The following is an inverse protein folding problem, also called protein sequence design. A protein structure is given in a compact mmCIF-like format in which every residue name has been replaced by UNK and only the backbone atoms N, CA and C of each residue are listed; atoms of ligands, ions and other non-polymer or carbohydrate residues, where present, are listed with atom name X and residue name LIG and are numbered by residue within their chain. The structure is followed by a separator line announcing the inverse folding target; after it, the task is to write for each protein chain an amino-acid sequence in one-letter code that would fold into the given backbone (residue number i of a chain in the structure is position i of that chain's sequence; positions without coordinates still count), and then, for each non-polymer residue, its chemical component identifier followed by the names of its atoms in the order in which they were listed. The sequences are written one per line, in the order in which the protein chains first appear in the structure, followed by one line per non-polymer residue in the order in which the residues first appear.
data_IF_047375144534
#
_entry.id   IF_047375144534
#
_cell.length_a   1.000
_cell.length_b   1.000
_cell.length_c   1.000
_cell.angle_alpha   90.00
_cell.angle_beta   90.00
_cell.angle_gamma   90.00
#
_symmetry.space_group_name_H-M   'P 1'
#
loop_
_entity.id
_entity.type
_entity.pdbx_description
1 polymer ?
#
# COMPACT_ATOMS: atom_id res chain seq x y z
N UNK A 1 9.85 25.10 -3.67
CA UNK A 1 9.22 24.22 -5.61
C UNK A 1 10.64 24.48 -6.58
N UNK A 2 11.17 22.93 -6.00
CA UNK A 2 11.87 22.42 -6.82
C UNK A 2 11.64 21.91 -8.14
N UNK A 3 11.65 22.62 -10.02
CA UNK A 3 10.82 21.78 -10.74
C UNK A 3 11.95 20.64 -11.34
N UNK A 4 11.15 19.28 -11.65
CA UNK A 4 11.72 18.35 -11.97
C UNK A 4 11.51 18.76 -13.33
N UNK A 5 12.81 19.40 -14.23
CA UNK A 5 12.63 19.11 -15.58
C UNK A 5 14.42 18.94 -15.35
N UNK A 6 14.28 17.54 -16.55
CA UNK A 6 15.66 16.69 -16.96
C UNK A 6 16.41 16.18 -16.06
N UNK A 7 16.18 14.94 -15.29
CA UNK A 7 16.52 14.17 -14.47
C UNK A 7 16.94 12.74 -15.08
N UNK A 8 16.51 12.63 -16.54
CA UNK A 8 16.96 11.60 -17.15
C UNK A 8 18.27 11.44 -17.43
N UNK A 9 18.92 12.43 -17.87
CA UNK A 9 20.17 11.83 -18.47
C UNK A 9 21.51 11.93 -17.19
N UNK A 10 21.33 12.74 -15.93
CA UNK A 10 22.03 12.84 -15.27
C UNK A 10 22.48 12.03 -14.21
N UNK A 11 21.61 10.70 -14.29
CA UNK A 11 22.09 9.38 -13.91
C UNK A 11 23.34 8.76 -13.76
N UNK A 12 23.86 8.73 -15.14
CA UNK A 12 25.04 7.81 -15.45
C UNK A 12 26.32 8.59 -15.23
N UNK A 13 26.22 9.66 -15.27
CA UNK A 13 27.60 10.63 -14.47
C UNK A 13 27.74 10.86 -13.29
N UNK A 14 26.93 10.84 -12.16
CA UNK A 14 26.86 11.60 -11.13
C UNK A 14 26.77 10.70 -9.51
N UNK A 15 27.11 9.34 -9.83
CA UNK A 15 27.35 8.79 -8.51
C UNK A 15 28.23 8.95 -7.74
N UNK A 16 29.32 9.69 -8.13
CA UNK A 16 30.39 9.89 -7.26
C UNK A 16 30.42 11.39 -6.72
N UNK A 17 29.58 12.60 -7.44
CA UNK A 17 29.39 13.28 -7.27
C UNK A 17 28.22 13.77 -6.05
N UNK A 18 27.55 12.95 -6.03
CA UNK A 18 26.29 12.97 -4.95
C UNK A 18 26.55 12.57 -3.68
N UNK A 19 27.47 11.81 -3.52
CA UNK A 19 27.78 11.55 -1.94
C UNK A 19 28.38 12.32 -1.49
N UNK A 20 29.27 13.44 -1.98
CA UNK A 20 30.25 14.74 -1.79
C UNK A 20 29.72 15.67 -1.83
N UNK A 21 28.52 15.71 -2.50
CA UNK A 21 27.16 17.11 -2.46
C UNK A 21 26.78 17.03 -1.64
N UNK A 22 26.36 15.80 -1.07
CA UNK A 22 25.15 15.62 -0.17
C UNK A 22 25.65 15.57 1.37
N UNK A 23 26.96 15.24 1.58
CA UNK A 23 28.30 15.33 2.63
C UNK A 23 28.38 17.22 2.77
N UNK A 24 28.62 17.38 1.92
CA UNK A 24 28.43 19.43 2.16
C UNK A 24 27.37 20.03 2.48
N UNK A 25 26.31 19.13 1.46
CA UNK A 25 24.71 19.82 2.04
C UNK A 25 24.43 19.84 3.34
N UNK A 26 24.71 18.51 3.75
CA UNK A 26 24.48 18.03 5.15
C UNK A 26 24.83 19.54 6.27
N UNK A 27 26.09 19.21 6.15
CA UNK A 27 27.44 19.95 6.65
C UNK A 27 26.99 21.89 6.41
N UNK A 28 26.57 21.76 5.74
CA UNK A 28 25.79 23.52 5.50
C UNK A 28 24.49 23.93 6.13
N UNK A 29 23.37 22.50 6.39
CA UNK A 29 22.38 22.93 6.93
C UNK A 29 22.48 23.57 8.52
N UNK A 30 24.11 22.71 9.34
CA UNK A 30 24.42 23.13 10.44
C UNK A 30 23.47 23.04 12.12
N UNK A 31 23.26 21.38 11.48
CA UNK A 31 22.22 20.99 12.23
C UNK A 31 22.75 20.57 13.88
N UNK A 32 21.34 21.34 14.19
CA UNK A 32 21.73 21.59 15.63
C UNK A 32 20.21 20.45 16.73
N UNK A 33 20.51 20.67 18.11
CA UNK A 33 19.82 19.58 19.15
C UNK A 33 18.18 19.90 18.83
N UNK A 34 17.99 21.14 18.37
CA UNK A 34 16.55 21.16 17.84
C UNK A 34 15.73 21.29 17.00
N UNK A 35 16.87 20.32 15.84
CA UNK A 35 16.67 20.33 14.38
C UNK A 35 16.17 19.01 14.75
N UNK A 36 14.96 18.65 13.40
CA UNK A 36 14.52 16.97 13.06
C UNK A 36 14.59 16.60 11.90
N UNK A 37 15.52 16.02 11.74
CA UNK A 37 15.49 15.32 10.61
C UNK A 37 14.38 14.19 10.21
N UNK A 38 13.97 14.22 8.52
CA UNK A 38 13.54 13.32 8.43
C UNK A 38 13.27 12.97 7.34
N UNK A 39 13.67 11.37 7.18
CA UNK A 39 13.95 11.04 5.95
C UNK A 39 12.68 9.83 5.02
N UNK A 40 12.21 10.38 4.21
CA UNK A 40 10.91 9.40 3.96
C UNK A 40 11.19 8.38 2.62
N UNK A 41 12.18 8.30 2.48
CA UNK A 41 12.72 7.32 1.79
C UNK A 41 14.09 6.37 1.69
N UNK A 42 14.28 5.37 1.50
CA UNK A 42 15.51 4.58 1.72
C UNK A 42 15.89 4.33 0.43
N UNK A 43 15.43 5.41 -0.54
CA UNK A 43 16.07 4.61 -2.19
C UNK A 43 17.41 5.25 -2.92
N UNK A 44 18.53 6.02 -1.98
CA UNK A 44 19.65 5.92 -2.52
C UNK A 44 20.52 5.56 -1.25
N UNK A 45 21.22 4.77 -1.05
CA UNK A 45 21.87 3.92 0.27
C UNK A 45 23.32 4.90 0.65
N UNK A 46 23.87 4.74 -0.52
CA UNK A 46 24.85 5.49 -0.64
C UNK A 46 25.43 6.65 0.06
N UNK A 47 23.79 7.48 0.02
CA UNK A 47 24.39 8.84 0.03
C UNK A 47 24.03 9.49 1.68
N UNK A 48 23.01 8.18 2.39
CA UNK A 48 22.71 8.16 3.53
C UNK A 48 23.70 8.26 4.73
N UNK A 49 24.80 7.82 4.62
CA UNK A 49 25.60 7.59 5.78
C UNK A 49 26.35 8.44 6.05
N UNK A 50 26.52 10.17 5.15
CA UNK A 50 26.80 11.15 5.37
C UNK A 50 25.64 12.04 6.66
N UNK A 51 24.66 11.84 6.37
CA UNK A 51 23.61 11.95 6.72
C UNK A 51 23.80 11.61 8.85
N UNK A 52 24.16 10.55 8.70
CA UNK A 52 24.43 9.96 9.82
C UNK A 52 25.44 9.81 10.99
N UNK A 53 26.54 10.39 10.17
CA UNK A 53 27.99 10.84 10.35
C UNK A 53 28.01 12.38 11.26
N UNK A 54 27.41 12.98 10.35
CA UNK A 54 27.12 14.92 10.54
C UNK A 54 25.82 15.25 11.00
N UNK A 55 24.95 14.41 11.43
CA UNK A 55 24.04 14.91 12.11
C UNK A 55 23.93 16.16 13.52
N UNK A 56 24.96 15.34 14.09
CA UNK A 56 25.65 16.17 15.40
C UNK A 56 24.31 15.47 16.78
N UNK A 57 24.08 16.36 17.38
CA UNK A 57 23.06 15.73 18.34
C UNK A 57 21.36 16.19 17.71
N UNK A 58 21.03 16.79 16.68
CA UNK A 58 19.78 16.82 16.06
C UNK A 58 19.31 15.43 15.57
N UNK A 59 17.85 15.31 16.21
CA UNK A 59 17.52 14.11 15.69
C UNK A 59 16.88 13.56 14.46
N UNK A 60 16.96 12.37 14.27
CA UNK A 60 16.66 11.61 12.71
C UNK A 60 15.22 10.75 12.48
N UNK A 61 14.50 10.63 12.00
CA UNK A 61 13.09 9.80 11.82
C UNK A 61 13.13 9.41 10.51
N UNK A 62 13.19 8.10 10.65
CA UNK A 62 13.39 7.20 9.40
C UNK A 62 11.89 7.10 9.29
N UNK A 63 10.97 6.94 7.87
CA UNK A 63 9.75 6.76 7.44
C UNK A 63 10.22 5.36 6.66
N UNK A 64 9.69 4.35 7.07
CA UNK A 64 9.64 3.18 6.05
C UNK A 64 8.12 3.01 5.29
N UNK A 65 8.13 2.99 4.15
CA UNK A 65 7.07 2.93 3.40
C UNK A 65 6.95 1.52 2.89
N UNK A 66 7.58 0.48 2.93
CA UNK A 66 7.52 -0.58 2.37
C UNK A 66 7.89 -1.66 3.37
N UNK A 67 7.81 -3.24 3.12
CA UNK A 67 7.92 -4.20 4.13
C UNK A 67 9.49 -4.24 4.60
N UNK A 68 9.80 -3.97 5.00
CA UNK A 68 11.63 -4.14 6.03
C UNK A 68 11.87 -6.14 5.38
N UNK A 69 11.28 -6.19 5.08
CA UNK A 69 11.27 -7.71 4.04
C UNK A 69 10.39 -8.33 3.14
N UNK A 70 11.19 -8.94 2.13
CA UNK A 70 10.00 -9.15 1.01
C UNK A 70 10.34 -10.98 0.91
N UNK A 71 9.43 -12.06 0.20
CA UNK A 71 10.06 -13.20 0.03
C UNK A 71 9.91 -12.89 -1.38
N UNK A 72 10.49 -13.96 -1.97
CA UNK A 72 10.94 -14.31 -3.74
C UNK A 72 10.02 -15.47 -3.98
N UNK A 73 9.13 -15.12 -4.41
CA UNK A 73 7.84 -16.31 -4.93
C UNK A 73 8.64 -17.49 -5.93
N UNK A 74 10.08 -17.51 -6.63
CA UNK A 74 10.51 -18.15 -6.78
C UNK A 74 11.54 -19.23 -5.92
N UNK A 75 11.83 -18.72 -5.14
CA UNK A 75 12.61 -19.31 -3.89
C UNK A 75 12.20 -19.40 -2.37
N UNK A 76 11.21 -20.26 -2.18
CA UNK A 76 9.57 -20.72 -1.50
C UNK A 76 10.32 -20.48 0.37
N UNK A 77 11.96 -20.85 0.59
CA UNK A 77 12.31 -20.98 1.60
C UNK A 77 13.13 -19.63 2.72
N UNK A 78 13.38 -18.27 1.50
CA UNK A 78 14.36 -17.51 2.07
C UNK A 78 13.41 -16.10 2.08
N UNK A 79 13.06 -15.73 3.71
CA UNK A 79 12.89 -14.75 3.67
C UNK A 79 13.86 -13.59 3.15
N UNK A 80 13.71 -12.55 2.48
CA UNK A 80 14.81 -11.70 2.01
C UNK A 80 14.51 -10.18 2.83
N UNK A 81 15.53 -10.02 3.79
CA UNK A 81 15.72 -8.47 4.13
C UNK A 81 16.02 -7.27 3.15
N UNK A 82 14.71 -6.06 2.33
CA UNK A 82 14.75 -5.68 2.18
C UNK A 82 16.03 -4.65 2.00
N UNK A 83 16.81 -4.55 0.97
CA UNK A 83 18.11 -4.03 0.81
C UNK A 83 17.48 -2.71 0.67
N UNK A 84 16.58 -1.86 0.07
CA UNK A 84 16.39 -0.80 0.56
C UNK A 84 17.19 0.20 1.92
N UNK A 85 16.33 -1.18 2.64
CA UNK A 85 16.51 -0.65 4.68
C UNK A 85 17.86 -1.02 5.14
N UNK A 86 18.76 -1.58 4.16
CA UNK A 86 19.85 -2.09 5.05
C UNK A 86 20.78 -1.17 5.54
N UNK A 87 20.95 -0.22 4.96
CA UNK A 87 22.12 0.94 5.92
C UNK A 87 21.15 1.70 6.83
N UNK A 88 19.76 1.48 6.99
CA UNK A 88 18.91 2.29 7.99
C UNK A 88 18.91 0.99 9.11
N UNK A 89 19.45 -0.15 8.92
CA UNK A 89 19.13 -1.06 9.97
C UNK A 89 20.82 -0.76 10.57
N UNK A 90 21.78 -0.90 9.36
CA UNK A 90 23.11 -1.20 9.86
C UNK A 90 23.21 -0.26 11.03
N UNK A 91 23.00 1.33 10.53
CA UNK A 91 22.88 2.38 11.47
C UNK A 91 21.78 2.86 12.63
N UNK A 92 20.97 1.78 12.45
CA UNK A 92 20.10 1.96 13.33
C UNK A 92 20.19 2.70 14.88
N UNK A 93 21.42 3.00 15.46
CA UNK A 93 22.00 3.24 16.74
C UNK A 93 21.94 4.77 16.25
N UNK A 94 21.52 5.56 15.30
CA UNK A 94 22.04 6.78 14.58
C UNK A 94 20.52 7.32 14.51
N UNK A 95 19.42 6.21 14.48
CA UNK A 95 18.23 6.81 14.49
C UNK A 95 17.65 6.96 15.30
N UNK A 96 16.78 8.20 15.85
CA UNK A 96 15.72 8.20 16.94
C UNK A 96 14.51 7.60 16.97
N UNK A 97 13.60 7.53 15.77
CA UNK A 97 12.36 6.75 15.13
C UNK A 97 12.40 6.33 13.76
N UNK A 98 11.81 4.87 13.96
CA UNK A 98 11.19 4.94 12.80
C UNK A 98 9.43 5.17 12.67
N UNK A 99 9.22 5.38 11.72
CA UNK A 99 7.62 5.36 11.52
C UNK A 99 7.48 4.38 10.17
N UNK A 100 6.21 3.68 11.01
CA UNK A 100 5.54 2.63 9.79
C UNK A 100 4.44 2.64 9.76
N UNK A 101 3.78 2.24 9.10
CA UNK A 101 2.19 2.68 8.41
C UNK A 101 1.14 1.87 9.36
N UNK A 102 1.48 1.05 10.03
CA UNK A 102 1.07 -0.04 10.90
C UNK A 102 1.65 -0.24 11.94
N UNK A 103 0.29 -0.80 13.13
CA UNK A 103 1.04 -1.37 14.68
C UNK A 103 1.72 -2.60 14.31
N UNK A 104 0.74 -3.30 12.85
CA UNK A 104 1.35 -4.97 12.86
C UNK A 104 2.85 -4.57 12.00
N UNK A 105 3.04 -3.90 11.21
CA UNK A 105 4.17 -3.32 10.50
C UNK A 105 5.12 -3.03 11.68
N UNK A 106 4.42 -2.27 12.90
CA UNK A 106 5.64 -2.04 14.10
C UNK A 106 5.82 -3.18 14.71
N UNK A 107 5.41 -4.04 15.06
CA UNK A 107 5.41 -5.27 15.58
C UNK A 107 6.66 -6.19 15.06
N UNK A 108 5.95 -6.22 13.73
CA UNK A 108 7.16 -7.26 12.76
C UNK A 108 8.67 -6.66 12.38
N UNK A 109 8.89 -5.05 12.56
CA UNK A 109 9.93 -4.64 12.53
C UNK A 109 10.83 -4.72 13.58
N UNK A 110 10.12 -4.23 15.18
CA UNK A 110 10.44 -4.46 16.01
C UNK A 110 11.23 -5.89 16.54
N UNK A 111 10.76 -7.01 16.24
CA UNK A 111 10.65 -8.51 16.10
C UNK A 111 11.66 -8.65 15.24
N UNK A 112 12.04 -8.05 14.12
CA UNK A 112 12.92 -8.23 13.28
C UNK A 112 14.16 -7.97 13.31
N UNK A 113 14.61 -6.13 13.97
CA UNK A 113 15.45 -5.98 14.79
C UNK A 113 16.26 -6.49 15.16
N UNK A 114 15.34 -7.02 16.76
CA UNK A 114 16.05 -7.95 17.58
C UNK A 114 16.82 -9.15 17.44
N UNK A 115 15.78 -9.88 16.24
CA UNK A 115 16.41 -10.96 15.20
C UNK A 115 17.94 -11.05 14.94
N UNK A 116 17.80 -9.58 14.22
CA UNK A 116 19.57 -9.46 13.66
C UNK A 116 20.10 -8.63 14.02
N UNK A 117 20.41 -8.49 15.65
CA UNK A 117 21.11 -7.88 16.63
C UNK A 117 21.59 -6.40 16.01
N UNK A 118 20.44 -5.66 15.93
CA UNK A 118 20.36 -4.18 15.38
C UNK A 118 19.93 -3.81 16.84
N UNK A 119 19.97 -2.32 16.96
CA UNK A 119 19.64 -1.72 17.92
C UNK A 119 18.05 -1.26 17.56
N UNK A 120 17.33 -0.98 18.52
CA UNK A 120 15.92 -1.01 18.23
C UNK A 120 15.25 0.48 18.52
N UNK A 121 15.45 1.29 17.59
CA UNK A 121 14.80 2.67 18.15
C UNK A 121 13.32 2.54 18.06
N UNK A 122 12.58 3.82 18.88
CA UNK A 122 11.63 3.81 19.07
C UNK A 122 10.71 3.86 17.52
N UNK A 123 9.80 3.06 17.81
CA UNK A 123 9.03 2.37 16.92
C UNK A 123 7.43 3.42 16.50
N UNK A 124 7.51 3.96 15.81
CA UNK A 124 5.65 4.88 15.71
C UNK A 124 5.18 4.54 14.58
N UNK A 125 3.76 3.89 14.82
CA UNK A 125 2.59 3.60 13.63
C UNK A 125 2.45 4.74 13.39
N UNK A 126 2.36 5.63 11.71
CA UNK A 126 1.53 6.73 11.67
C UNK A 126 1.41 6.37 10.33
N UNK A 127 -0.06 6.29 9.64
CA UNK A 127 -0.47 5.91 8.30
C UNK A 127 0.70 7.18 7.26
N UNK A 128 0.76 6.78 6.02
CA UNK A 128 1.96 7.50 4.99
C UNK A 128 0.86 8.34 4.29
N UNK A 129 -0.29 8.32 4.91
CA UNK A 129 -1.36 8.97 3.96
C UNK A 129 -3.01 9.41 4.55
N UNK A 130 -3.68 10.59 4.29
CA UNK A 130 -4.66 11.01 5.39
C UNK A 130 -5.87 11.21 4.06
N UNK A 131 -7.17 11.13 4.63
CA UNK A 131 -8.57 11.24 4.42
C UNK A 131 -8.76 13.02 4.16
N UNK A 132 -8.70 13.73 2.98
CA UNK A 132 -9.08 15.16 3.30
C UNK A 132 -10.37 15.44 4.30
N UNK A 133 -10.17 16.28 5.17
CA UNK A 133 -11.79 17.01 5.64
C UNK A 133 -12.84 17.21 5.04
N UNK A 134 -13.96 17.19 5.33
CA UNK A 134 -14.75 17.37 4.17
C UNK A 134 -15.45 16.63 3.42
N UNK A 135 -14.47 15.93 3.10
CA UNK A 135 -14.89 14.81 1.73
C UNK A 135 -16.53 14.50 2.31
N UNK A 136 -17.45 14.70 1.42
CA UNK A 136 -18.31 14.24 1.22
C UNK A 136 -18.71 12.73 1.64
N UNK A 137 -19.99 12.10 1.72
CA UNK A 137 -20.30 10.85 1.73
C UNK A 137 -21.23 10.94 0.33
N UNK A 138 -20.98 10.04 -0.52
CA UNK A 138 -21.59 9.66 -1.47
C UNK A 138 -23.30 9.61 -1.64
N UNK A 139 -23.61 10.40 -2.32
CA UNK A 139 -25.07 10.10 -2.37
C UNK A 139 -25.17 9.06 -3.44
N UNK A 140 -26.38 8.00 -2.96
CA UNK A 140 -26.66 6.81 -3.08
C UNK A 140 -27.00 6.50 -4.99
N UNK A 141 -25.94 6.69 -5.55
CA UNK A 141 -25.99 6.87 -7.30
C UNK A 141 -24.65 5.61 -7.25
N UNK A 142 -24.28 4.09 -6.75
CA UNK A 142 -23.70 3.68 -6.89
C UNK A 142 -24.12 2.64 -8.51
N UNK A 143 -23.28 1.94 -9.21
CA UNK A 143 -23.60 1.63 -10.32
C UNK A 143 -23.67 -0.03 -9.56
N UNK A 144 -24.61 -0.69 -9.99
CA UNK A 144 -25.04 -1.69 -9.61
C UNK A 144 -23.95 -2.77 -9.79
N UNK A 145 -23.54 -4.03 -9.31
CA UNK A 145 -22.93 -4.95 -9.43
C UNK A 145 -21.23 -4.31 -9.86
N UNK A 146 -20.78 -3.09 -9.53
CA UNK A 146 -19.65 -2.22 -10.03
C UNK A 146 -18.61 -2.30 -9.08
N UNK A 147 -17.74 -3.58 -9.71
CA UNK A 147 -16.29 -3.51 -8.83
C UNK A 147 -15.58 -2.85 -9.21
N UNK A 148 -14.48 -1.95 -8.73
CA UNK A 148 -12.69 -1.06 -8.97
C UNK A 148 -12.07 -1.69 -8.18
N UNK A 149 -10.83 -1.72 -8.93
CA UNK A 149 -9.42 -2.21 -8.39
C UNK A 149 -8.51 -1.14 -8.71
N UNK A 150 -8.07 -0.96 -8.01
CA UNK A 150 -6.60 0.32 -8.18
C UNK A 150 -5.41 0.34 -7.83
N UNK A 151 -4.23 -0.11 -8.65
CA UNK A 151 -2.95 -0.39 -8.19
C UNK A 151 -2.41 -0.51 -9.77
N UNK A 152 -0.88 -0.46 -9.34
CA UNK A 152 0.00 -0.93 -10.55
C UNK A 152 -0.25 -2.18 -11.06
N UNK A 153 -0.36 -1.93 -12.84
CA UNK A 153 -0.38 -3.84 -12.89
C UNK A 153 0.90 -4.57 -12.96
N UNK A 154 1.08 -5.63 -11.85
CA UNK A 154 2.23 -6.19 -11.82
C UNK A 154 1.95 -7.64 -11.29
N UNK A 155 2.60 -8.75 -11.34
CA UNK A 155 2.07 -9.93 -10.26
C UNK A 155 1.60 -9.35 -9.40
N UNK A 156 2.62 -8.71 -8.32
CA UNK A 156 2.83 -8.90 -7.12
C UNK A 156 0.97 -8.43 -6.75
N UNK A 157 0.11 -7.49 -7.57
CA UNK A 157 -1.06 -6.95 -7.32
C UNK A 157 -2.80 -8.02 -7.49
N UNK A 158 -2.13 -9.24 -7.73
CA UNK A 158 -3.05 -10.31 -8.11
C UNK A 158 -4.07 -9.66 -9.27
N UNK A 159 -4.15 -9.21 -10.11
CA UNK A 159 -4.83 -8.53 -10.82
C UNK A 159 -5.03 -10.05 -11.37
N UNK A 160 -4.18 -10.53 -12.34
CA UNK A 160 -4.73 -12.07 -12.61
C UNK A 160 -5.64 -13.18 -12.22
N UNK A 161 -5.83 -13.04 -10.68
CA UNK A 161 -6.35 -13.48 -9.90
C UNK A 161 -7.55 -13.04 -9.79
N UNK A 162 -7.95 -11.58 -9.20
CA UNK A 162 -8.98 -10.98 -9.35
C UNK A 162 -9.98 -11.17 -11.15
N UNK A 163 -9.38 -11.21 -12.39
CA UNK A 163 -9.87 -11.32 -13.20
C UNK A 163 -10.76 -12.88 -13.56
N UNK A 164 -9.93 -13.66 -13.01
CA UNK A 164 -10.58 -14.94 -12.91
C UNK A 164 -11.27 -15.24 -11.92
N UNK A 165 -11.26 -14.36 -10.99
CA UNK A 165 -12.37 -14.82 -9.44
C UNK A 165 -13.73 -13.73 -10.07
N UNK A 166 -13.81 -12.93 -11.35
CA UNK A 166 -15.05 -11.81 -11.44
C UNK A 166 -15.70 -13.04 -12.89
N UNK A 167 -14.59 -13.28 -13.26
CA UNK A 167 -15.45 -14.05 -14.56
C UNK A 167 -16.26 -15.44 -14.04
N UNK A 168 -15.81 -16.29 -12.98
CA UNK A 168 -16.93 -17.01 -12.18
C UNK A 168 -17.51 -16.28 -11.51
N UNK A 169 -17.69 -15.42 -10.76
CA UNK A 169 -18.45 -14.50 -9.57
C UNK A 169 -19.42 -13.80 -10.76
N UNK A 170 -19.40 -13.40 -12.42
CA UNK A 170 -20.02 -12.78 -13.11
C UNK A 170 -21.11 -14.77 -14.01
N UNK A 171 -20.49 -15.97 -13.68
CA UNK A 171 -21.15 -16.75 -13.96
C UNK A 171 -22.60 -17.03 -13.25
N UNK A 172 -22.25 -16.63 -12.19
CA UNK A 172 -23.65 -16.99 -10.85
C UNK A 172 -24.38 -15.28 -11.32
N UNK A 173 -23.66 -14.42 -11.10
CA UNK A 173 -24.14 -13.00 -11.14
C UNK A 173 -24.20 -11.87 -12.01
N UNK A 174 -25.06 -12.01 -13.32
CA UNK A 174 -24.27 -11.30 -14.30
C UNK A 174 -24.70 -10.16 -14.20
N UNK A 175 -24.77 -9.59 -13.01
CA UNK A 175 -24.55 -7.63 -12.81
C UNK A 175 -23.25 -7.12 -12.37
N UNK A 176 -21.82 -8.82 -11.97
CA UNK A 176 -21.06 -8.26 -11.57
C UNK A 176 -20.12 -8.10 -12.78
N UNK A 177 -19.45 -6.38 -12.70
CA UNK A 177 -18.79 -5.99 -13.60
C UNK A 177 -17.53 -5.43 -12.95
N UNK A 178 -16.31 -5.26 -13.62
CA UNK A 178 -14.68 -4.72 -12.97
C UNK A 178 -14.34 -4.04 -13.88
N UNK A 179 -14.03 -3.02 -13.36
CA UNK A 179 -13.11 -1.70 -13.62
C UNK A 179 -11.49 -2.06 -12.79
N UNK A 180 -10.74 -2.20 -13.90
CA UNK A 180 -9.43 -1.59 -13.62
C UNK A 180 -8.53 -0.71 -14.35
N UNK A 181 -8.27 0.37 -12.81
CA UNK A 181 -7.65 1.68 -13.18
C UNK A 181 -6.39 0.90 -12.85
N UNK A 182 -5.25 1.76 -12.90
CA UNK A 182 -3.82 1.54 -13.41
C UNK A 182 -3.26 1.24 -14.41
N UNK A 183 -1.51 1.35 -14.60
CA UNK A 183 -0.83 1.07 -15.72
C UNK A 183 0.61 0.04 -15.31
N UNK A 184 1.19 -0.61 -15.87
CA UNK A 184 1.83 -1.98 -15.80
C UNK A 184 3.23 -1.71 -17.37
N UNK A 185 3.98 -2.63 -16.77
CA UNK A 185 4.81 -3.25 -17.78
C UNK A 185 3.54 -3.91 -19.03
N UNK A 186 4.10 -3.08 -20.52
CA UNK A 186 2.98 -3.96 -21.51
C UNK A 186 2.98 -5.14 -21.53
N UNK A 187 3.87 -6.30 -21.41
CA UNK A 187 3.96 -7.57 -21.26
C UNK A 187 2.87 -7.83 -20.65
N UNK A 188 3.27 -7.59 -19.14
CA UNK A 188 1.56 -7.80 -18.03
C UNK A 188 0.52 -7.63 -18.40
N UNK A 189 0.40 -6.29 -18.99
CA UNK A 189 -0.63 -5.50 -19.28
C UNK A 189 -1.16 -6.51 -20.60
N UNK A 190 -0.75 -6.85 -21.59
CA UNK A 190 -1.04 -7.71 -22.56
C UNK A 190 -1.32 -9.05 -22.01
N UNK A 191 -0.47 -9.55 -21.33
CA UNK A 191 -1.06 -11.14 -20.45
C UNK A 191 -3.01 -11.11 -20.01
N UNK A 192 -2.71 -9.40 -19.03
CA UNK A 192 -3.54 -9.84 -18.24
C UNK A 192 -5.35 -9.22 -19.44
N UNK A 193 -4.90 -8.74 -20.68
CA UNK A 193 -5.65 -8.48 -21.44
C UNK A 193 -6.31 -9.89 -22.18
N UNK A 194 -5.00 -10.91 -22.81
CA UNK A 194 -5.75 -11.97 -23.22
C UNK A 194 -6.45 -13.03 -22.09
N UNK A 195 -6.44 -12.96 -20.79
CA UNK A 195 -7.27 -13.55 -20.05
C UNK A 195 -8.43 -13.22 -19.91
N UNK A 196 -9.12 -11.90 -20.23
CA UNK A 196 -9.97 -11.92 -20.57
C UNK A 196 -10.83 -11.70 -21.91
N UNK A 197 -9.97 -11.63 -22.96
CA UNK A 197 -10.59 -11.87 -23.88
C UNK A 197 -10.57 -13.51 -24.41
N UNK A 198 -9.76 -14.02 -23.93
CA UNK A 198 -9.89 -15.47 -24.50
C UNK A 198 -10.91 -15.99 -23.23
N UNK A 199 -11.43 -15.36 -22.27
CA UNK A 199 -12.56 -15.99 -21.62
C UNK A 199 -13.96 -15.18 -22.15
N UNK A 200 -13.84 -14.58 -23.22
CA UNK A 200 -14.61 -13.60 -23.37
C UNK A 200 -15.65 -12.47 -22.68
N UNK A 201 -14.75 -11.74 -21.58
CA UNK A 201 -15.40 -11.30 -20.76
C UNK A 201 -15.17 -9.55 -20.92
N UNK A 202 -14.93 -9.67 -22.34
CA UNK A 202 -14.44 -7.94 -22.77
C UNK A 202 -15.66 -6.85 -22.28
N UNK A 203 -17.30 -7.57 -22.42
CA UNK A 203 -18.29 -6.85 -21.95
C UNK A 203 -18.29 -6.29 -20.62
N UNK A 204 -17.89 -7.14 -19.97
CA UNK A 204 -17.68 -6.45 -18.12
C UNK A 204 -16.56 -6.37 -17.25
N UNK A 205 -15.44 -6.88 -18.16
CA UNK A 205 -14.45 -6.30 -17.77
C UNK A 205 -13.40 -5.49 -17.72
N UNK A 206 -13.17 -4.52 -17.97
CA UNK A 206 -12.31 -3.23 -18.07
C UNK A 206 -11.22 -2.35 -17.60
N UNK A 207 -10.00 -2.05 -18.83
CA UNK A 207 -9.11 -1.27 -18.69
C UNK A 207 -9.00 -0.08 -18.46
N UNK A 208 -9.33 0.57 -18.03
CA UNK A 208 -9.37 2.06 -17.48
C UNK A 208 -8.25 2.61 -17.63
N UNK A 209 -7.22 2.31 -17.63
CA UNK A 209 -5.99 3.17 -17.11
C UNK A 209 -5.56 3.86 -16.31
N UNK A 210 -4.81 4.83 -16.20
CA UNK A 210 -4.12 5.80 -14.91
C UNK A 210 -5.15 7.07 -15.07
N UNK A 211 -5.64 7.43 -13.75
CA UNK A 211 -6.68 8.65 -13.83
C UNK A 211 -6.30 9.18 -12.15
N UNK A 212 -7.36 10.46 -11.90
CA UNK A 212 -7.46 10.43 -10.84
C UNK A 212 -8.97 9.95 -10.22
N UNK A 213 -8.74 8.90 -9.25
CA UNK A 213 -9.83 8.28 -9.19
C UNK A 213 -10.97 8.92 -7.74
N UNK A 214 -10.54 9.83 -7.36
CA UNK A 214 -11.02 10.72 -6.53
C UNK A 214 -12.59 11.25 -6.44
N UNK A 215 -13.32 11.50 -7.68
CA UNK A 215 -14.50 11.56 -8.49
C UNK A 215 -15.12 10.14 -9.16
N UNK A 216 -14.22 9.32 -9.17
CA UNK A 216 -14.56 7.43 -9.85
C UNK A 216 -15.00 6.98 -8.29
N UNK A 217 -14.32 6.76 -7.40
CA UNK A 217 -14.89 6.02 -6.63
C UNK A 217 -16.19 5.89 -6.06
N UNK A 218 -16.66 7.20 -5.73
CA UNK A 218 -17.81 7.11 -5.17
C UNK A 218 -18.86 6.73 -5.94
N UNK A 219 -18.96 6.05 -7.00
CA UNK A 219 -19.71 5.41 -8.22
C UNK A 219 -19.38 3.87 -8.14
N UNK A 220 -18.80 3.28 -7.11
CA UNK A 220 -18.75 1.91 -7.48
C UNK A 220 -19.44 1.45 -5.98
N UNK A 221 -19.65 0.15 -5.85
CA UNK A 221 -19.93 0.02 -4.61
C UNK A 221 -19.60 -1.27 -4.08
N UNK A 222 -17.93 -2.02 -4.43
CA UNK A 222 -17.46 -2.58 -4.39
C UNK A 222 -15.76 -2.16 -4.63
N UNK A 223 -14.58 -2.49 -3.73
CA UNK A 223 -13.32 -2.24 -3.99
C UNK A 223 -12.31 -3.51 -3.81
N UNK A 224 -12.32 -4.17 -4.94
CA UNK A 224 -11.36 -5.37 -5.09
C UNK A 224 -9.36 -5.45 -4.76
N UNK A 225 -8.95 -5.56 -3.25
CA UNK A 225 -7.75 -5.58 -3.23
C UNK A 225 -7.04 -7.59 -3.20
N UNK A 226 -6.54 -7.38 -4.46
CA UNK A 226 -5.60 -9.08 -4.27
C UNK A 226 -4.76 -8.76 -4.96
N UNK A 227 -3.73 -8.28 -3.73
CA UNK A 227 -2.03 -7.90 -3.73
C UNK A 227 -1.97 -9.04 -2.75
N UNK A 228 -0.70 -10.09 -3.32
CA UNK A 228 -0.41 -10.70 -2.33
C UNK A 228 0.38 -10.52 -1.46
N UNK A 229 0.35 -9.08 -1.55
CA UNK A 229 1.42 -8.52 -0.09
C UNK A 229 1.12 -6.44 -0.60
N UNK A 230 1.01 -5.99 0.89
CA UNK A 230 0.35 -5.13 1.13
C UNK A 230 0.69 -4.19 2.24
N UNK A 231 1.44 -3.27 2.48
CA UNK A 231 2.34 -2.32 3.35
C UNK A 231 1.21 -1.90 4.04
N UNK A 232 0.41 -0.81 3.53
CA UNK A 232 0.00 -0.12 4.10
C UNK A 232 -1.53 -0.21 3.06
N UNK A 233 -1.67 0.11 1.95
CA UNK A 233 -2.52 0.30 0.92
C UNK A 233 -3.25 1.37 0.40
N UNK A 234 -2.83 2.67 0.34
CA UNK A 234 -3.52 3.96 -0.20
C UNK A 234 -4.36 3.92 -1.00
N UNK A 235 -4.50 3.18 -1.55
CA UNK A 235 -6.01 2.89 -2.60
C UNK A 235 -7.18 2.05 -1.96
N UNK A 236 -6.83 1.32 -0.76
CA UNK A 236 -7.45 0.31 0.14
C UNK A 236 -8.14 2.26 1.19
N UNK A 237 -7.35 2.95 1.32
CA UNK A 237 -7.36 3.75 2.42
C UNK A 237 -8.81 4.76 1.71
N UNK A 238 -8.35 5.29 0.24
CA UNK A 238 -9.49 6.13 -0.41
C UNK A 238 -10.66 5.52 -0.86
N UNK A 239 -10.64 4.18 -1.20
CA UNK A 239 -12.11 3.52 -1.06
C UNK A 239 -12.50 3.60 -0.02
N UNK A 240 -12.05 3.31 1.19
CA UNK A 240 -12.83 3.34 2.86
C UNK A 240 -13.40 4.44 2.86
N UNK A 241 -12.66 5.65 2.29
CA UNK A 241 -12.88 7.18 2.81
C UNK A 241 -14.28 7.26 1.42
N UNK A 242 -14.59 6.82 0.40
CA UNK A 242 -15.23 7.14 -0.69
C UNK A 242 -16.34 5.90 0.01
N UNK A 243 -16.49 5.20 1.29
CA UNK A 243 -17.03 3.99 1.40
C UNK A 243 -17.95 2.76 1.05
N UNK A 244 -16.93 2.71 0.16
CA UNK A 244 -16.99 1.27 -0.84
C UNK A 244 -16.99 0.00 0.52
N UNK A 245 -17.72 -0.53 -0.38
CA UNK A 245 -17.70 -2.45 0.38
C UNK A 245 -16.55 -2.99 -0.04
N UNK A 246 -15.46 -4.01 0.86
CA UNK A 246 -14.40 -4.20 0.11
C UNK A 246 -14.63 -5.36 0.35
N UNK A 247 -13.53 -6.19 -0.70
CA UNK A 247 -12.70 -7.43 -0.67
C UNK A 247 -11.52 -7.68 -0.99
N UNK A 248 -10.83 -8.45 -0.28
CA UNK A 248 -9.42 -8.88 -0.67
C UNK A 248 -8.86 -10.37 0.10
N UNK A 249 -7.56 -10.61 -0.25
CA UNK A 249 -6.56 -11.51 -0.21
C UNK A 249 -6.11 -11.02 1.65
N UNK A 250 -5.93 -12.34 2.17
CA UNK A 250 -5.90 -11.87 4.28
C UNK A 250 -4.47 -11.75 3.84
N UNK A 251 -3.41 -11.04 3.39
CA UNK A 251 -2.28 -10.10 3.33
C UNK A 251 -1.96 -9.23 4.58
N UNK A 252 -1.21 -9.53 5.11
CA UNK A 252 -0.40 -8.22 6.16
C UNK A 252 0.09 -7.09 5.40
N UNK A 253 0.36 -5.90 5.17
CA UNK A 253 -0.57 -5.42 6.53
C UNK A 253 -2.05 -4.82 6.15
N UNK A 254 -2.03 -3.98 4.97
CA UNK A 254 -2.70 -3.11 4.50
C UNK A 254 -4.47 -3.88 4.45
N UNK A 255 -3.93 -4.94 3.77
CA UNK A 255 -5.69 -5.71 3.52
C UNK A 255 -6.59 -5.99 4.99
N UNK A 256 -5.35 -6.10 6.14
CA UNK A 256 -6.17 -6.48 7.14
C UNK A 256 -6.71 -5.19 7.82
N UNK A 257 -5.96 -3.80 7.38
CA UNK A 257 -6.16 -2.51 8.08
C UNK A 257 -7.11 -1.91 7.68
N UNK A 258 -7.60 -2.50 6.35
CA UNK A 258 -9.04 -1.67 6.09
C UNK A 258 -10.39 -2.36 5.52
N UNK A 259 -10.05 -3.44 5.50
CA UNK A 259 -11.38 -4.89 5.42
C UNK A 259 -11.29 -5.83 6.95
N UNK A 260 -12.26 -5.15 7.46
CA UNK A 260 -13.17 -5.53 8.27
C UNK A 260 -14.18 -6.93 8.12
N UNK A 261 -13.78 -8.25 8.39
CA UNK A 261 -14.89 -9.49 8.04
C UNK A 261 -16.18 -9.32 8.34
N UNK A 262 -17.56 -9.55 7.70
CA UNK A 262 -18.59 -8.91 8.28
C UNK A 262 -19.07 -7.47 8.46
N UNK A 263 -18.02 -6.56 8.56
CA UNK A 263 -18.16 -5.07 9.03
C UNK A 263 -18.13 -4.40 7.96
N UNK A 264 -16.90 -4.77 6.95
CA UNK A 264 -16.99 -3.85 5.75
C UNK A 264 -17.14 -5.01 4.34
N UNK A 265 -16.92 -5.67 4.86
CA UNK A 265 -16.39 -6.77 3.26
C UNK A 265 -15.99 -8.25 3.89
N UNK A 266 -15.16 -8.94 2.81
CA UNK A 266 -14.59 -9.69 3.09
C UNK A 266 -13.38 -10.10 2.78
N UNK A 267 -12.42 -10.85 4.16
CA UNK A 267 -10.82 -11.12 3.72
C UNK A 267 -11.05 -12.48 3.92
N UNK A 268 -10.09 -12.97 2.03
CA UNK A 268 -10.03 -14.33 1.91
C UNK A 268 -9.39 -14.85 2.23
N UNK A 269 -8.83 -16.06 2.67
CA UNK A 269 -7.78 -16.37 3.51
C UNK A 269 -6.98 -17.24 2.33
N UNK A 270 -5.06 -16.64 2.44
CA UNK A 270 -4.38 -16.56 1.44
C UNK A 270 -3.46 -17.07 1.92
N UNK A 271 -2.92 -18.46 1.72
CA UNK A 271 -1.67 -19.18 2.18
C UNK A 271 -0.93 -18.57 0.74
N UNK A 272 0.62 -18.17 0.86
CA UNK A 272 1.54 -17.97 -0.60
C UNK A 272 1.93 -19.21 -1.37
N UNK A 273 1.96 -20.12 -0.15
CA UNK A 273 2.74 -21.46 -0.51
C UNK A 273 2.24 -22.50 -1.33
N UNK A 274 1.04 -22.48 -0.92
CA UNK A 274 -0.38 -23.62 -1.26
C UNK A 274 -1.01 -23.10 -2.62
N UNK A 275 -1.35 -21.19 -2.34
CA UNK A 275 -2.42 -20.93 -3.04
C UNK A 275 -1.62 -20.46 -4.37
N UNK A 276 -0.81 -19.97 -4.55
CA UNK A 276 0.41 -19.16 -5.81
C UNK A 276 0.22 -21.02 -7.01
N UNK A 277 0.34 -21.93 -6.06
CA UNK A 277 0.45 -23.33 -6.86
C UNK A 277 -1.43 -23.36 -7.50
N UNK A 278 -1.82 -23.26 -6.92
CA UNK A 278 -3.43 -23.59 -6.89
C UNK A 278 -4.22 -22.05 -7.07
N UNK A 279 -3.91 -21.85 -8.16
CA UNK A 279 -5.17 -20.36 -8.12
C UNK A 279 -6.78 -20.27 -8.58
N UNK A 280 -6.72 -21.58 -8.80
CA UNK A 280 -8.35 -21.77 -9.52
C UNK A 280 -9.06 -22.01 -8.18
N UNK A 281 -8.40 -23.00 -6.72
CA UNK A 281 -9.37 -22.75 -5.62
C UNK A 281 -9.09 -21.62 -5.20
N UNK A 282 -8.09 -20.84 -5.06
CA UNK A 282 -8.08 -19.60 -4.52
C UNK A 282 -9.34 -18.78 -5.45
N UNK A 283 -9.55 -18.57 -6.91
CA UNK A 283 -10.08 -17.67 -7.68
C UNK A 283 -12.00 -18.37 -7.24
N UNK A 284 -11.77 -19.38 -7.18
CA UNK A 284 -13.56 -20.47 -6.41
C UNK A 284 -13.63 -19.43 -5.28
N UNK A 285 -12.77 -19.56 -4.15
CA UNK A 285 -12.83 -18.74 -3.02
C UNK A 285 -13.50 -17.43 -3.08
N UNK A 286 -12.84 -16.61 -3.93
CA UNK A 286 -12.69 -15.16 -3.80
C UNK A 286 -13.83 -15.17 -4.75
N UNK A 287 -14.28 -15.76 -5.67
CA UNK A 287 -15.61 -15.28 -6.19
C UNK A 287 -16.78 -15.35 -5.69
N UNK A 288 -16.55 -16.21 -4.73
CA UNK A 288 -17.93 -16.91 -3.75
C UNK A 288 -17.83 -15.54 -2.75
N UNK A 289 -16.71 -15.29 -2.37
CA UNK A 289 -16.93 -13.89 -1.50
C UNK A 289 -17.32 -12.63 -2.30
N UNK A 290 -17.19 -12.57 -3.56
CA UNK A 290 -17.91 -11.66 -4.36
C UNK A 290 -19.08 -11.36 -4.39
N UNK A 291 -19.55 -12.45 -4.83
CA UNK A 291 -20.98 -13.12 -4.72
C UNK A 291 -21.60 -12.52 -3.62
N UNK A 292 -21.02 -13.22 -2.57
CA UNK A 292 -21.74 -13.10 -1.32
C UNK A 292 -22.00 -11.34 -0.87
N UNK A 293 -21.09 -10.54 -1.37
CA UNK A 293 -21.08 -9.32 -1.06
C UNK A 293 -22.58 -8.92 -1.54
N UNK A 294 -22.77 -9.08 -2.81
CA UNK A 294 -23.96 -8.76 -3.77
C UNK A 294 -25.31 -9.41 -3.45
N UNK A 295 -25.85 -10.44 -2.19
CA UNK A 295 -26.86 -11.34 -2.41
C UNK A 295 -27.71 -10.44 -1.90
N UNK A 296 -26.89 -9.33 -1.19
CA UNK A 296 -27.99 -8.91 0.14
C UNK A 296 -27.72 -7.43 0.29
N UNK A 297 -28.63 -6.70 -0.61
CA UNK A 297 -28.49 -4.70 -0.64
C UNK A 297 -28.24 -4.17 0.61
N UNK A 298 -29.04 -5.28 1.91
CA UNK A 298 -28.75 -4.36 3.01
C UNK A 298 -27.67 -4.62 3.73
N UNK A 299 -27.34 -6.10 3.75
CA UNK A 299 -25.58 -6.02 4.46
C UNK A 299 -24.77 -5.00 3.36
N UNK A 300 -24.56 -4.68 1.98
CA UNK A 300 -23.94 -3.57 1.64
C UNK A 300 -23.70 -2.39 1.62
N UNK A 301 -25.27 -2.25 2.15
CA UNK A 301 -25.32 -1.09 2.66
C UNK A 301 -24.60 -0.54 3.69
N UNK A 302 -25.09 -1.56 4.27
CA UNK A 302 -24.14 -1.46 5.92
C UNK A 302 -22.52 -1.63 5.98
N UNK A 303 -22.10 -2.37 4.67
CA UNK A 303 -20.43 -2.16 4.20
C UNK A 303 -20.22 -1.13 4.04
N UNK A 304 -21.01 -0.10 3.60
CA UNK A 304 -20.62 0.98 2.67
C UNK A 304 -20.83 2.55 3.99
N UNK A 305 -21.40 1.92 4.73
CA UNK A 305 -21.25 2.84 6.26
C UNK A 305 -20.55 2.38 7.13
N UNK A 306 -20.05 1.31 7.49
CA UNK A 306 -19.29 1.06 8.16
C UNK A 306 -18.06 1.11 7.49
N UNK A 307 -17.44 1.50 6.24
CA UNK A 307 -16.32 1.44 5.47
C UNK A 307 -16.11 3.71 5.98
N UNK A 308 -17.02 3.87 5.73
CA UNK A 308 -17.02 5.51 6.20
C UNK A 308 -16.71 5.72 8.02
N UNK A 309 -17.03 4.94 8.66
CA UNK A 309 -16.75 4.68 10.34
C UNK A 309 -15.14 4.35 10.38
N UNK A 310 -14.92 3.73 9.13
CA UNK A 310 -13.03 3.04 9.63
C UNK A 310 -12.66 4.78 8.97
N UNK A 311 -13.01 5.20 8.08
CA UNK A 311 -12.49 6.46 7.36
C UNK A 311 -12.27 7.16 8.71
N UNK A 312 -12.93 7.74 9.27
CA UNK A 312 -12.41 8.59 10.34
C UNK A 312 -11.27 8.66 11.42
N UNK A 313 -10.88 7.45 11.54
CA UNK A 313 -9.40 7.34 11.70
C UNK A 313 -8.13 7.51 10.63
N UNK A 314 -8.44 7.78 9.69
CA UNK A 314 -7.79 8.13 8.69
C UNK A 314 -8.06 9.86 8.45
N UNK A 315 -8.68 10.97 8.95
CA UNK A 315 -8.52 12.18 8.63
C UNK A 315 -7.64 12.45 9.07
N UNK A 316 -7.52 13.67 8.46
CA UNK A 316 -6.30 14.62 8.25
C UNK A 316 -5.73 14.73 9.62
N UNK A 317 -6.99 15.79 10.17
CA UNK A 317 -6.71 15.96 11.87
C UNK A 317 -6.18 14.88 12.51
N UNK A 318 -6.66 13.67 12.37
CA UNK A 318 -6.14 12.41 13.14
C UNK A 318 -4.57 12.15 13.27
N UNK A 319 -4.32 12.27 11.95
CA UNK A 319 -2.63 11.61 11.28
C UNK A 319 -1.85 13.20 12.03
N UNK A 320 -2.37 14.24 11.81
CA UNK A 320 -1.38 15.43 12.22
C UNK A 320 -1.52 15.82 13.54
N UNK A 321 -2.39 14.83 14.22
CA UNK A 321 -2.12 14.85 15.52
C UNK A 321 -0.86 13.42 16.47
N UNK A 322 -1.39 12.50 15.47
CA UNK A 322 0.21 11.09 15.91
C UNK A 322 1.19 11.76 14.85
N UNK A 323 1.50 12.78 14.18
CA UNK A 323 2.73 13.45 14.07
C UNK A 323 3.34 14.58 15.14
N UNK A 324 2.02 15.58 15.32
CA UNK A 324 2.83 16.07 16.75
C UNK A 324 2.92 15.92 17.89
N UNK A 325 2.16 14.84 18.85
CA UNK A 325 2.78 13.94 19.50
C UNK A 325 3.72 13.07 19.43
N UNK A 326 4.17 12.66 18.57
CA UNK A 326 5.21 12.04 18.21
C UNK A 326 6.48 12.87 18.00
N UNK A 327 6.35 14.15 17.38
CA UNK A 327 7.37 15.45 17.34
C UNK A 327 7.58 16.16 18.89
N UNK A 328 6.75 15.84 19.76
CA UNK A 328 6.82 16.81 20.99
C UNK A 328 7.11 15.87 21.97
N UNK A 329 7.45 14.59 21.80
CA UNK A 329 7.93 13.40 22.51
C UNK A 329 9.20 13.52 22.20
N UNK A 330 9.48 13.68 21.28
CA UNK A 330 11.31 13.70 20.73
C UNK A 330 11.85 14.58 22.20
N UNK A 331 13.18 13.76 22.82
CA UNK A 331 13.27 14.70 23.86
C UNK A 331 14.72 15.30 23.70
#
# INVERSE_FOLDING_TARGET
RLRSRGLGDVYKRQVIDNVEFLERFVKTLNLCENDICIMDRAGYLDYIQPLFENKGKSKLIAVLHSDHFYKIYEDESSLYMNYEYYYWFKYSEAIDYFVVGTDEHKRSLEAFLKEYDCFVPHIAAIPPGAIPEGKLKSKNNRWQGSIISASRLSPRKGIDILIKSVIKAHEINQTINLDIYGSGNDEYTSYLQNIVKDAGADDYIHFKGRCNLEKIYPHYELFASFSLWETFGLSLMEAVGDGLAMVGLDVRYGNRLFIHPDENGYLVDFDIETDYQNKDKLCERTAAAIVKIFEDDDRLKKFHENSYMIAEEYKEHVIESKWMQLIKNIP
#
